data_IF_652170277978
#
_entry.id   IF_652170277978
#
_cell.length_a   1.000
_cell.length_b   1.000
_cell.length_c   1.000
_cell.angle_alpha   90.00
_cell.angle_beta   90.00
_cell.angle_gamma   90.00
#
_symmetry.space_group_name_H-M   'P 1'
#
loop_
_entity.id
_entity.type
_entity.pdbx_description
1 polymer ?
#
# COMPACT_ATOMS: atom_id res chain seq x y z
N UNK A 1 25.22 34.32 -31.05
CA UNK A 1 24.75 34.86 -30.41
C UNK A 1 24.12 34.20 -29.26
N UNK A 2 24.97 33.81 -28.03
CA UNK A 2 24.13 33.36 -26.96
C UNK A 2 23.21 34.54 -26.17
N UNK A 3 22.00 34.44 -26.05
CA UNK A 3 21.07 35.42 -24.73
C UNK A 3 21.08 34.46 -23.71
N UNK A 4 20.78 34.97 -22.62
CA UNK A 4 20.60 33.98 -21.57
C UNK A 4 19.22 34.70 -20.90
N UNK A 5 18.35 33.60 -20.68
CA UNK A 5 16.95 34.06 -20.82
C UNK A 5 16.63 34.84 -19.75
N UNK A 6 17.47 34.31 -18.29
CA UNK A 6 17.35 34.58 -17.03
C UNK A 6 17.03 36.67 -17.14
N UNK A 7 17.92 37.30 -18.28
CA UNK A 7 18.07 38.77 -18.24
C UNK A 7 17.06 39.83 -19.00
N UNK A 8 15.76 38.75 -19.32
CA UNK A 8 14.76 39.69 -20.47
C UNK A 8 13.15 39.64 -19.61
N UNK A 9 13.15 39.39 -18.07
CA UNK A 9 12.15 39.59 -17.52
C UNK A 9 11.06 38.74 -18.37
N UNK A 10 10.84 37.76 -19.22
CA UNK A 10 9.60 37.46 -19.55
C UNK A 10 9.14 36.67 -18.63
N UNK A 11 7.27 36.69 -19.26
CA UNK A 11 6.02 36.38 -18.56
C UNK A 11 6.39 34.79 -18.58
N UNK A 12 5.75 34.42 -17.11
CA UNK A 12 6.11 33.12 -16.80
C UNK A 12 5.77 31.73 -17.86
N UNK A 13 4.66 32.52 -18.60
CA UNK A 13 4.06 31.00 -19.90
C UNK A 13 4.95 31.11 -20.79
N UNK A 14 5.59 31.69 -21.01
CA UNK A 14 6.18 32.16 -22.32
C UNK A 14 7.62 31.36 -21.64
N UNK A 15 8.37 31.36 -20.63
CA UNK A 15 9.37 30.68 -20.06
C UNK A 15 9.20 29.48 -19.75
N UNK A 16 7.73 29.07 -19.67
CA UNK A 16 7.74 27.52 -19.32
C UNK A 16 7.31 27.20 -20.68
N UNK A 17 6.88 28.02 -21.38
CA UNK A 17 6.78 27.44 -23.01
C UNK A 17 8.33 26.90 -24.31
N UNK A 18 8.95 27.80 -23.41
CA UNK A 18 10.33 27.43 -23.54
C UNK A 18 11.70 26.64 -23.16
N UNK A 19 10.77 26.61 -22.08
CA UNK A 19 11.23 25.29 -21.14
C UNK A 19 10.67 23.74 -21.54
N UNK A 20 10.01 23.93 -22.71
CA UNK A 20 9.77 22.36 -22.86
C UNK A 20 10.51 22.05 -23.78
N UNK A 21 11.56 22.68 -24.63
CA UNK A 21 11.93 22.28 -25.91
C UNK A 21 13.71 22.14 -25.79
N UNK A 22 14.09 22.52 -24.58
CA UNK A 22 15.49 22.18 -24.01
C UNK A 22 15.88 21.07 -24.31
N UNK A 23 17.16 20.68 -25.06
CA UNK A 23 17.52 19.45 -25.14
C UNK A 23 19.04 20.04 -23.96
N UNK A 24 18.88 19.45 -23.24
CA UNK A 24 20.75 19.70 -22.41
C UNK A 24 21.79 19.22 -23.14
N UNK A 25 22.55 19.74 -23.35
CA UNK A 25 23.85 19.85 -23.99
C UNK A 25 24.52 19.43 -23.12
N UNK A 26 25.41 18.00 -22.97
CA UNK A 26 26.26 18.16 -21.53
C UNK A 26 27.79 18.50 -21.90
N UNK A 27 28.08 19.47 -21.45
CA UNK A 27 29.21 20.42 -21.66
C UNK A 27 29.99 19.33 -21.22
N UNK A 28 30.79 19.01 -22.54
CA UNK A 28 32.03 18.59 -22.26
C UNK A 28 32.60 19.03 -21.38
N UNK A 29 32.79 18.21 -20.24
CA UNK A 29 33.55 18.93 -19.16
C UNK A 29 35.17 17.93 -19.55
N UNK A 30 35.93 18.98 -19.44
CA UNK A 30 37.28 18.76 -19.52
C UNK A 30 37.57 17.45 -18.39
N UNK A 31 38.47 16.59 -18.85
CA UNK A 31 38.91 15.39 -18.23
C UNK A 31 40.23 16.00 -17.30
N UNK A 32 39.36 15.74 -15.82
CA UNK A 32 40.32 16.01 -14.67
C UNK A 32 39.81 14.70 -13.88
N UNK A 33 40.83 13.71 -13.65
CA UNK A 33 40.22 12.32 -13.39
C UNK A 33 40.41 12.03 -11.75
N UNK A 34 39.60 13.05 -11.03
CA UNK A 34 39.82 12.58 -9.64
C UNK A 34 38.63 13.44 -8.84
N UNK A 35 37.47 13.53 -9.87
CA UNK A 35 36.03 14.11 -9.68
C UNK A 35 34.96 12.70 -9.78
N UNK A 36 35.15 11.65 -10.10
CA UNK A 36 34.49 10.38 -10.32
C UNK A 36 33.81 10.27 -9.25
N UNK A 37 34.60 9.72 -8.34
CA UNK A 37 34.04 9.23 -7.49
C UNK A 37 32.91 9.62 -6.78
N UNK A 38 33.22 11.22 -6.70
CA UNK A 38 31.78 11.73 -5.90
C UNK A 38 30.97 11.90 -6.85
N UNK A 39 30.76 12.24 -8.10
CA UNK A 39 29.42 12.44 -8.89
C UNK A 39 28.34 11.20 -8.33
N UNK A 40 28.80 9.76 -8.29
CA UNK A 40 28.01 8.59 -8.35
C UNK A 40 27.23 9.25 -6.79
N UNK A 41 28.02 10.11 -5.68
CA UNK A 41 26.84 9.61 -4.43
C UNK A 41 25.88 10.91 -4.44
N UNK A 42 25.70 11.94 -5.60
CA UNK A 42 24.41 12.89 -5.84
C UNK A 42 23.76 13.29 -6.42
N UNK A 43 23.34 12.11 -7.63
CA UNK A 43 22.33 11.44 -8.53
C UNK A 43 21.40 11.10 -7.94
N UNK A 44 20.18 10.74 -8.08
CA UNK A 44 18.91 9.52 -7.82
C UNK A 44 19.70 8.59 -8.14
N UNK A 45 19.90 8.53 -9.67
CA UNK A 45 20.40 6.86 -9.84
C UNK A 45 21.35 6.51 -9.15
N UNK A 46 22.39 7.40 -8.18
CA UNK A 46 23.49 6.98 -7.61
C UNK A 46 23.07 7.05 -6.34
N UNK A 47 22.28 7.21 -5.42
CA UNK A 47 21.39 7.22 -4.17
C UNK A 47 20.97 5.83 -4.37
N UNK A 48 19.78 5.81 -5.56
CA UNK A 48 19.20 4.09 -5.79
C UNK A 48 20.22 2.93 -5.86
N UNK A 49 21.17 3.15 -6.33
CA UNK A 49 22.77 2.26 -6.93
C UNK A 49 23.43 2.21 -5.46
N UNK A 50 23.67 2.76 -4.21
CA UNK A 50 24.21 2.92 -2.83
C UNK A 50 22.95 2.19 -2.13
N UNK A 51 21.60 2.61 -2.26
CA UNK A 51 20.66 1.58 -1.58
C UNK A 51 20.46 0.03 -2.26
N UNK A 52 20.97 -0.17 -3.23
CA UNK A 52 21.21 -1.64 -3.85
C UNK A 52 22.06 -2.13 -3.44
N UNK A 53 23.51 -1.45 -2.91
CA UNK A 53 24.56 -1.95 -2.29
C UNK A 53 23.92 -2.37 -0.97
N UNK A 54 23.92 -3.92 -0.64
CA UNK A 54 24.06 -4.43 1.03
C UNK A 54 24.85 -3.81 1.38
N UNK A 55 24.67 -2.86 2.12
CA UNK A 55 25.38 -2.06 3.28
C UNK A 55 25.19 -2.70 4.42
N UNK A 56 25.92 -3.30 5.17
CA UNK A 56 25.93 -4.25 5.75
C UNK A 56 24.50 -4.14 7.05
N UNK A 57 24.07 -5.11 7.06
CA UNK A 57 22.97 -5.31 8.21
C UNK A 57 23.54 -4.57 9.65
N UNK A 58 23.30 -3.23 9.64
CA UNK A 58 23.05 -2.63 11.12
C UNK A 58 23.76 -3.97 11.97
N UNK A 59 25.03 -3.19 12.75
CA UNK A 59 26.14 -4.71 12.76
C UNK A 59 25.52 -4.60 14.36
N UNK A 60 24.63 -6.32 14.01
CA UNK A 60 23.87 -6.33 15.56
C UNK A 60 25.58 -7.00 16.35
N UNK A 61 25.87 -6.43 17.85
CA UNK A 61 27.27 -6.94 18.18
C UNK A 61 27.29 -8.26 18.27
N UNK A 62 28.31 -8.97 18.54
CA UNK A 62 28.63 -10.69 18.32
C UNK A 62 27.84 -10.42 19.60
N UNK A 63 27.78 -10.20 20.72
CA UNK A 63 26.97 -10.63 21.88
C UNK A 63 25.67 -10.52 21.22
N UNK A 64 24.54 -9.57 20.39
CA UNK A 64 23.32 -9.22 20.13
C UNK A 64 23.01 -10.34 19.41
N UNK A 65 23.99 -10.98 18.59
CA UNK A 65 23.52 -11.85 17.25
C UNK A 65 23.66 -13.56 18.24
N UNK A 66 24.54 -13.50 19.23
CA UNK A 66 24.72 -14.84 19.92
C UNK A 66 23.25 -14.84 20.61
N UNK A 67 23.08 -13.60 21.28
CA UNK A 67 21.84 -13.49 22.18
C UNK A 67 20.27 -13.41 21.21
N UNK A 68 20.03 -13.16 20.27
CA UNK A 68 19.17 -13.49 19.40
C UNK A 68 19.14 -15.34 18.65
N UNK A 69 19.79 -15.66 18.51
CA UNK A 69 20.18 -16.95 17.83
C UNK A 69 19.75 -17.69 19.40
N UNK A 70 20.28 -17.69 20.52
CA UNK A 70 19.36 -18.27 21.50
C UNK A 70 18.56 -18.39 22.17
N UNK A 71 17.81 -17.00 21.44
CA UNK A 71 16.25 -16.74 21.83
C UNK A 71 15.56 -17.08 20.66
N UNK A 72 15.68 -17.59 19.27
CA UNK A 72 15.10 -17.71 18.00
C UNK A 72 15.60 -19.81 18.18
N UNK A 73 16.08 -20.13 18.78
CA UNK A 73 16.59 -21.68 18.61
C UNK A 73 15.59 -22.84 19.36
N UNK A 74 14.96 -23.11 18.24
CA UNK A 74 14.02 -24.36 18.55
C UNK A 74 14.52 -25.17 20.09
N UNK A 75 13.65 -25.12 20.72
CA UNK A 75 13.89 -25.98 22.25
C UNK A 75 13.21 -27.10 22.54
N UNK A 76 13.80 -28.56 22.63
CA UNK A 76 12.90 -29.58 22.85
C UNK A 76 12.00 -29.33 23.93
N UNK A 77 10.84 -29.73 24.29
CA UNK A 77 10.39 -29.99 24.95
C UNK A 77 10.52 -30.74 26.32
N UNK A 78 11.08 -30.19 27.63
CA UNK A 78 10.65 -31.09 28.51
C UNK A 78 10.22 -31.40 29.72
N UNK A 79 10.18 -32.47 30.34
CA UNK A 79 8.75 -32.81 31.43
C UNK A 79 9.18 -32.45 32.98
N UNK A 80 10.26 -31.57 32.54
CA UNK A 80 10.62 -30.88 34.20
C UNK A 80 11.17 -29.71 33.57
N UNK A 81 10.23 -28.40 34.53
CA UNK A 81 11.21 -26.76 34.27
C UNK A 81 13.08 -27.21 34.81
N UNK A 82 13.88 -26.18 34.01
CA UNK A 82 14.92 -26.00 34.37
C UNK A 82 15.27 -24.77 35.01
N UNK A 83 16.33 -24.86 35.65
CA UNK A 83 16.85 -23.00 35.95
C UNK A 83 17.57 -22.82 34.69
N UNK A 84 16.92 -21.44 34.60
CA UNK A 84 17.26 -20.13 33.72
C UNK A 84 18.98 -20.07 33.76
N UNK A 85 19.78 -20.09 32.71
CA UNK A 85 21.12 -19.83 32.42
C UNK A 85 21.41 -18.52 32.97
N UNK A 86 22.72 -18.18 32.89
CA UNK A 86 23.05 -16.38 33.15
C UNK A 86 22.57 -15.39 31.59
N UNK A 87 23.29 -16.48 30.49
CA UNK A 87 22.92 -15.68 29.09
C UNK A 87 21.36 -15.82 28.84
N UNK A 88 20.54 -16.53 29.28
CA UNK A 88 19.12 -16.03 29.24
C UNK A 88 17.91 -15.42 29.69
N UNK A 89 18.73 -15.13 31.52
CA UNK A 89 18.63 -13.95 31.99
C UNK A 89 18.67 -12.65 31.46
N UNK A 90 20.42 -12.83 30.61
CA UNK A 90 21.07 -11.48 30.08
C UNK A 90 20.08 -11.40 29.20
N UNK A 91 19.48 -12.60 28.15
CA UNK A 91 18.72 -12.29 27.02
C UNK A 91 17.47 -11.70 27.29
N UNK A 92 16.93 -12.09 28.76
CA UNK A 92 15.43 -11.41 28.61
C UNK A 92 15.42 -9.83 28.95
N UNK A 93 16.96 -9.53 30.06
CA UNK A 93 16.75 -8.07 30.32
C UNK A 93 16.93 -7.55 29.05
N UNK A 94 17.73 -7.92 28.38
CA UNK A 94 17.99 -7.30 26.72
C UNK A 94 16.70 -6.90 26.25
N UNK A 95 15.94 -8.11 26.06
CA UNK A 95 14.40 -7.62 25.13
C UNK A 95 13.68 -6.80 26.23
N UNK A 96 13.40 -7.08 27.38
CA UNK A 96 12.97 -5.80 28.34
C UNK A 96 13.17 -4.40 28.35
N UNK A 97 14.40 -4.38 28.35
CA UNK A 97 14.99 -3.02 27.70
C UNK A 97 14.88 -2.52 26.51
N UNK A 98 14.46 -3.20 25.75
CA UNK A 98 14.57 -3.23 24.02
C UNK A 98 16.29 -2.60 23.16
N UNK A 99 17.21 -3.63 23.87
CA UNK A 99 18.41 -3.66 23.22
C UNK A 99 18.43 -4.81 22.28
N UNK A 100 17.47 -5.86 22.45
CA UNK A 100 17.49 -7.03 21.47
C UNK A 100 16.24 -6.93 20.76
N UNK A 101 15.72 -7.15 19.77
CA UNK A 101 14.48 -7.32 19.22
C UNK A 101 14.14 -8.51 18.89
N UNK A 102 13.70 -9.08 19.26
CA UNK A 102 13.14 -11.07 19.00
C UNK A 102 11.45 -10.87 18.25
N UNK A 103 11.51 -12.08 17.36
CA UNK A 103 9.86 -11.93 16.38
C UNK A 103 9.60 -12.79 17.41
N UNK A 104 9.02 -13.07 18.78
CA UNK A 104 7.88 -14.16 19.22
C UNK A 104 9.03 -13.87 20.82
N UNK A 105 7.98 -14.91 22.10
CA UNK A 105 8.71 -14.76 23.59
C UNK A 105 9.99 -16.15 22.72
N UNK A 106 11.14 -16.10 23.26
CA UNK A 106 12.22 -16.96 23.88
C UNK A 106 11.42 -18.28 23.33
N UNK A 107 12.22 -18.94 22.98
CA UNK A 107 11.88 -20.38 22.80
C UNK A 107 12.03 -21.20 24.29
N UNK A 108 12.91 -20.79 24.98
CA UNK A 108 13.72 -21.56 26.30
C UNK A 108 12.75 -21.27 26.98
N UNK A 109 12.12 -20.01 27.11
CA UNK A 109 10.81 -19.91 28.18
C UNK A 109 10.07 -21.24 28.23
N UNK A 110 9.72 -21.94 27.64
CA UNK A 110 9.14 -23.28 27.68
C UNK A 110 9.73 -24.41 28.59
N UNK A 111 10.92 -23.59 28.37
CA UNK A 111 12.09 -25.12 29.86
C UNK A 111 11.67 -24.16 30.94
N UNK A 112 11.76 -23.05 30.93
CA UNK A 112 11.93 -22.56 31.97
C UNK A 112 10.80 -21.89 33.33
N UNK A 113 9.58 -21.93 32.78
CA UNK A 113 8.53 -21.23 33.10
C UNK A 113 7.41 -22.22 32.91
N UNK A 114 6.75 -22.05 33.95
CA UNK A 114 5.48 -22.81 33.94
C UNK A 114 4.35 -21.98 32.96
N UNK A 115 3.49 -22.69 32.67
CA UNK A 115 2.23 -22.15 31.08
C UNK A 115 1.83 -20.79 32.03
N UNK A 116 1.45 -20.83 33.74
CA UNK A 116 0.77 -19.40 34.06
C UNK A 116 1.89 -18.19 33.34
N UNK A 117 3.06 -18.53 33.98
CA UNK A 117 3.86 -17.54 34.15
C UNK A 117 4.51 -17.42 32.31
N UNK A 118 4.24 -18.02 31.59
CA UNK A 118 4.51 -18.13 29.76
C UNK A 118 3.57 -17.52 29.38
N UNK A 119 2.08 -17.33 29.67
CA UNK A 119 0.99 -16.69 29.15
C UNK A 119 1.37 -14.83 29.92
N UNK A 120 1.48 -14.83 31.26
CA UNK A 120 1.95 -13.35 31.83
C UNK A 120 2.95 -12.56 30.88
N UNK A 121 4.36 -13.90 30.55
CA UNK A 121 5.27 -13.28 29.90
C UNK A 121 4.93 -12.82 28.38
N UNK A 122 4.58 -13.44 27.88
CA UNK A 122 3.73 -13.44 26.32
C UNK A 122 3.10 -12.31 26.52
N UNK A 123 1.84 -11.55 27.91
CA UNK A 123 0.97 -10.75 27.29
C UNK A 123 1.78 -9.05 27.79
N UNK A 124 3.06 -9.59 28.70
CA UNK A 124 4.10 -8.46 28.72
C UNK A 124 4.77 -8.17 27.77
N UNK A 125 5.29 -9.30 26.79
CA UNK A 125 6.26 -9.40 25.88
C UNK A 125 5.20 -8.66 24.46
N UNK A 126 3.91 -8.67 24.47
CA UNK A 126 3.15 -8.00 23.52
C UNK A 126 2.72 -6.74 23.61
N UNK A 127 2.96 -6.58 25.15
CA UNK A 127 2.58 -4.95 25.41
C UNK A 127 4.01 -4.25 25.37
N UNK A 128 5.18 -4.80 25.30
CA UNK A 128 7.18 -3.94 25.27
C UNK A 128 6.48 -3.54 23.48
N UNK A 129 6.02 -3.78 22.63
CA UNK A 129 5.95 -3.28 21.52
C UNK A 129 4.46 -2.79 20.50
N UNK A 130 4.76 -1.61 20.17
CA UNK A 130 2.94 -1.09 19.68
C UNK A 130 3.10 -0.92 17.95
N UNK A 131 2.63 -1.33 17.15
CA UNK A 131 2.43 -1.40 15.74
C UNK A 131 1.85 -0.07 15.46
N UNK A 132 2.22 0.78 14.71
CA UNK A 132 1.47 1.63 13.96
C UNK A 132 1.26 1.60 12.09
N UNK A 133 0.88 2.11 11.48
CA UNK A 133 0.38 1.55 9.67
C UNK A 133 0.68 3.14 9.15
N UNK A 134 1.47 3.39 8.00
CA UNK A 134 1.17 3.76 7.00
C UNK A 134 1.33 3.42 5.83
N UNK A 135 -0.01 3.67 4.92
CA UNK A 135 -0.15 3.21 3.75
C UNK A 135 1.00 3.91 2.45
N UNK A 136 1.28 3.55 1.88
CA UNK A 136 1.95 4.38 0.66
C UNK A 136 0.92 5.26 -0.13
N UNK A 137 1.79 5.83 -0.58
CA UNK A 137 1.10 6.83 -1.70
C UNK A 137 0.71 5.89 -2.89
N UNK A 138 -0.06 6.65 -4.17
CA UNK A 138 0.06 5.64 -5.66
C UNK A 138 1.34 6.12 -6.23
N UNK A 139 2.02 5.10 -7.06
CA UNK A 139 2.72 5.62 -7.81
C UNK A 139 4.37 5.50 -6.92
N UNK A 140 4.15 5.11 -5.78
CA UNK A 140 5.25 5.31 -4.90
C UNK A 140 5.83 3.60 -4.78
N UNK A 141 7.37 3.28 -4.96
CA UNK A 141 7.97 1.76 -5.19
C UNK A 141 8.81 1.50 -4.45
N UNK A 142 9.07 0.77 -3.83
CA UNK A 142 10.23 0.17 -3.31
C UNK A 142 10.54 -1.52 -3.58
N UNK A 143 11.50 -1.40 -3.17
CA UNK A 143 12.20 -2.77 -3.24
C UNK A 143 11.56 -3.93 -1.72
N UNK A 144 11.33 -4.86 -2.59
CA UNK A 144 10.84 -6.22 -1.83
C UNK A 144 11.69 -6.12 -0.72
N UNK A 145 11.97 -6.47 0.80
CA UNK A 145 12.89 -6.77 1.26
C UNK A 145 14.06 -5.44 2.01
N UNK A 146 13.72 -4.11 1.81
CA UNK A 146 14.04 -3.53 2.16
C UNK A 146 14.11 -3.48 3.72
N UNK A 147 15.73 -3.14 3.90
CA UNK A 147 15.87 -3.41 5.56
C UNK A 147 15.53 -1.96 6.38
N UNK A 148 15.38 -2.01 7.74
CA UNK A 148 15.13 -1.00 8.50
C UNK A 148 15.86 0.32 8.23
N UNK A 149 17.33 -0.03 8.29
CA UNK A 149 18.31 1.66 7.81
C UNK A 149 17.79 1.82 6.20
N UNK A 150 17.68 0.94 5.53
CA UNK A 150 17.28 1.40 4.74
C UNK A 150 15.65 2.33 4.30
N UNK A 151 14.99 1.77 4.94
CA UNK A 151 13.42 2.83 5.35
C UNK A 151 13.90 3.92 5.85
N UNK A 152 14.80 4.26 6.65
CA UNK A 152 14.98 5.08 7.80
C UNK A 152 15.71 6.23 7.01
N UNK A 153 16.54 5.26 6.11
CA UNK A 153 17.61 6.51 5.47
C UNK A 153 16.71 7.31 4.30
N UNK A 154 15.39 6.93 3.91
CA UNK A 154 14.51 7.11 2.69
C UNK A 154 13.54 8.57 3.91
N UNK A 155 13.66 8.49 5.15
CA UNK A 155 13.14 10.14 5.98
C UNK A 155 14.27 10.59 5.90
N UNK A 156 13.80 11.79 5.77
CA UNK A 156 14.92 12.88 5.10
C UNK A 156 13.92 13.69 4.84
N UNK A 157 14.48 14.95 5.44
CA UNK A 157 13.91 16.59 5.11
C UNK A 157 15.31 17.11 4.80
N UNK A 158 14.35 18.17 3.74
CA UNK A 158 15.37 18.80 2.66
C UNK A 158 16.51 19.68 3.94
N UNK A 159 17.94 20.08 3.09
CA UNK A 159 18.40 21.44 4.06
C UNK A 159 17.91 22.59 4.62
N UNK A 160 16.42 22.95 3.90
CA UNK A 160 16.26 23.71 4.32
C UNK A 160 14.96 23.53 5.41
N UNK A 161 14.62 22.96 5.61
CA UNK A 161 13.62 21.95 6.95
C UNK A 161 13.57 23.04 7.70
N UNK A 162 12.72 23.49 8.93
CA UNK A 162 12.36 24.19 9.67
C UNK A 162 13.36 23.22 10.87
N UNK A 163 13.93 23.49 12.18
CA UNK A 163 14.29 23.10 13.00
C UNK A 163 13.48 22.34 13.83
N UNK A 164 12.40 22.39 13.57
CA UNK A 164 11.26 21.72 14.89
C UNK A 164 11.24 20.28 14.05
N UNK A 165 10.81 20.84 12.90
CA UNK A 165 10.77 19.32 11.74
C UNK A 165 11.88 18.66 11.75
N UNK A 166 13.05 18.55 11.82
CA UNK A 166 14.31 18.07 11.84
C UNK A 166 14.53 17.27 13.32
N UNK A 167 14.03 18.24 14.27
CA UNK A 167 14.39 17.55 15.58
C UNK A 167 13.15 16.66 15.78
N UNK A 168 11.63 16.62 15.07
CA UNK A 168 10.54 16.03 15.45
C UNK A 168 10.63 14.40 14.55
N UNK A 169 11.75 14.86 13.64
CA UNK A 169 12.28 13.47 12.50
C UNK A 169 13.46 12.59 13.53
N UNK A 170 14.24 13.34 14.56
CA UNK A 170 15.23 12.77 14.75
C UNK A 170 14.72 11.85 16.25
N UNK A 171 13.56 12.35 16.79
CA UNK A 171 12.98 11.84 17.92
C UNK A 171 12.40 10.58 17.43
N UNK A 172 11.64 10.66 16.77
CA UNK A 172 10.89 9.20 15.55
C UNK A 172 11.74 8.42 15.45
N UNK A 173 12.93 8.90 14.63
CA UNK A 173 13.72 8.07 14.57
C UNK A 173 14.77 7.51 15.47
N UNK A 174 13.98 7.44 16.69
CA UNK A 174 14.99 7.14 18.12
C UNK A 174 14.24 6.54 18.80
N UNK A 175 12.97 6.75 18.52
CA UNK A 175 11.29 6.01 19.42
C UNK A 175 10.96 4.69 18.36
N UNK A 176 11.70 4.53 17.19
CA UNK A 176 11.22 3.47 16.41
C UNK A 176 11.85 2.38 16.52
N UNK A 177 11.44 1.20 17.45
CA UNK A 177 11.88 -0.57 17.30
C UNK A 177 12.35 -0.97 16.33
N UNK A 178 11.17 -1.11 15.25
CA UNK A 178 11.02 -2.17 14.10
C UNK A 178 10.30 -1.11 12.95
N UNK A 179 10.52 -1.19 11.72
CA UNK A 179 10.14 -0.70 10.61
C UNK A 179 10.47 -1.71 9.35
N UNK A 180 9.13 -2.64 8.78
CA UNK A 180 9.01 -3.17 7.43
C UNK A 180 8.21 -2.70 7.13
N UNK A 181 8.40 -2.98 5.58
CA UNK A 181 7.27 -2.62 4.80
C UNK A 181 6.99 -4.04 3.91
N UNK A 182 5.42 -3.99 3.71
CA UNK A 182 4.85 -4.83 2.69
C UNK A 182 4.35 -4.59 1.19
N UNK A 183 4.91 -4.83 0.52
CA UNK A 183 4.90 -4.67 -1.06
C UNK A 183 3.45 -5.08 -1.46
N UNK A 184 2.91 -6.04 -1.02
CA UNK A 184 1.61 -6.55 -1.37
C UNK A 184 0.35 -6.15 -0.82
N UNK A 185 0.68 -5.25 0.16
CA UNK A 185 -0.51 -4.33 1.14
C UNK A 185 -0.14 -3.25 0.68
N UNK A 186 1.04 -2.67 0.43
CA UNK A 186 1.50 -1.51 0.24
C UNK A 186 1.51 -0.87 1.97
N UNK A 187 1.93 -1.21 2.64
CA UNK A 187 1.57 -0.90 4.22
C UNK A 187 2.82 -0.87 4.88
N UNK A 188 3.50 -0.10 5.53
CA UNK A 188 4.33 -0.06 6.13
C UNK A 188 4.01 0.30 7.95
N UNK A 189 4.88 -0.82 8.17
CA UNK A 189 4.43 -1.09 10.13
C UNK A 189 5.88 -0.36 10.56
N UNK A 190 5.37 0.39 11.70
CA UNK A 190 6.25 0.99 12.23
C UNK A 190 6.11 0.69 13.93
N UNK A 191 7.02 -0.17 14.33
CA UNK A 191 6.62 -0.30 15.82
C UNK A 191 7.84 0.46 17.02
N UNK A 192 6.85 0.76 18.07
CA UNK A 192 7.61 1.60 18.72
C UNK A 192 7.96 0.55 19.82
N UNK A 193 8.42 1.28 21.07
CA UNK A 193 8.63 0.97 22.43
C UNK A 193 7.21 1.03 23.33
N UNK A 194 6.08 0.49 23.21
CA UNK A 194 4.88 0.58 23.97
C UNK A 194 3.71 1.49 23.26
N UNK A 195 3.10 0.96 23.41
CA UNK A 195 1.72 2.27 23.26
C UNK A 195 1.51 3.32 23.72
N UNK A 196 2.59 4.43 24.68
CA UNK A 196 2.47 5.55 24.96
C UNK A 196 3.28 6.20 23.90
N UNK A 197 4.55 5.75 23.65
CA UNK A 197 5.84 6.22 22.47
C UNK A 197 4.84 6.45 21.32
N UNK A 198 4.20 5.32 21.02
CA UNK A 198 3.76 5.13 19.55
C UNK A 198 2.35 6.56 19.76
N UNK A 199 1.55 6.55 21.04
CA UNK A 199 0.51 7.50 20.48
C UNK A 199 0.88 9.04 20.57
N UNK A 200 1.90 9.17 20.47
CA UNK A 200 2.61 10.81 20.22
C UNK A 200 2.72 10.78 18.72
N UNK A 201 2.81 9.63 17.84
CA UNK A 201 2.99 9.74 16.71
C UNK A 201 1.50 9.15 15.77
N UNK A 202 0.81 9.57 16.95
CA UNK A 202 -0.42 9.10 16.08
C UNK A 202 -1.02 10.28 15.09
N UNK A 203 -1.59 10.42 14.13
CA UNK A 203 -1.77 10.93 12.71
C UNK A 203 -0.85 11.50 12.29
N UNK A 204 0.82 11.25 12.80
CA UNK A 204 1.62 12.25 12.02
C UNK A 204 1.96 12.01 10.92
N UNK A 205 2.48 13.05 9.87
CA UNK A 205 2.88 12.82 8.78
C UNK A 205 4.47 12.88 8.93
N UNK A 206 4.93 11.59 8.13
CA UNK A 206 6.56 11.64 8.25
C UNK A 206 6.62 11.40 6.69
N UNK A 207 7.74 12.45 6.09
CA UNK A 207 8.40 11.95 5.26
C UNK A 207 9.16 10.91 5.08
N UNK A 208 8.83 10.10 3.54
CA UNK A 208 9.25 9.03 3.03
C UNK A 208 9.52 9.33 1.75
N UNK A 209 10.82 8.93 1.21
CA UNK A 209 11.32 9.39 0.09
C UNK A 209 10.13 10.21 -0.85
N UNK A 210 10.39 11.03 -0.51
CA UNK A 210 9.74 12.52 -1.27
C UNK A 210 8.17 12.70 -0.62
N UNK A 211 7.30 11.40 -0.23
CA UNK A 211 6.14 11.36 0.05
C UNK A 211 5.69 11.51 1.87
N UNK A 212 4.68 12.37 1.94
CA UNK A 212 4.13 12.51 3.10
C UNK A 212 2.91 11.54 3.80
N UNK A 213 3.23 10.12 4.74
CA UNK A 213 2.67 9.02 4.66
C UNK A 213 2.23 9.57 6.12
N UNK A 214 0.60 8.91 6.29
CA UNK A 214 0.19 9.20 7.73
C UNK A 214 0.26 7.91 8.34
N UNK A 215 0.80 8.08 10.01
CA UNK A 215 0.98 6.86 10.82
C UNK A 215 -0.36 6.95 11.29
N UNK A 216 -1.30 5.57 10.95
CA UNK A 216 -2.73 5.41 11.72
C UNK A 216 -2.67 3.96 12.65
N UNK A 217 -2.92 4.21 13.81
CA UNK A 217 -3.47 3.70 14.86
C UNK A 217 -4.74 2.46 14.43
N UNK A 218 -4.43 1.40 13.73
CA UNK A 218 -5.38 0.37 12.98
C UNK A 218 -5.43 -0.46 14.26
N UNK A 219 -4.90 -0.95 15.28
CA UNK A 219 -5.48 -1.66 16.39
C UNK A 219 -6.32 -1.02 17.52
N UNK A 220 -6.30 0.23 17.57
CA UNK A 220 -7.29 1.12 18.42
C UNK A 220 -8.26 1.44 17.40
N UNK A 221 -8.34 1.38 16.16
CA UNK A 221 -9.42 1.84 14.99
C UNK A 221 -10.30 0.50 15.09
N UNK A 222 -8.99 -1.16 15.21
CA UNK A 222 -10.32 -2.08 15.37
C UNK A 222 -10.88 -2.46 16.26
N UNK A 223 -10.28 -2.41 18.06
CA UNK A 223 -11.19 -2.28 18.82
C UNK A 223 -12.55 -1.16 18.41
N UNK A 224 -12.25 -0.03 18.37
CA UNK A 224 -13.27 0.80 18.43
C UNK A 224 -14.41 0.31 17.51
N UNK A 225 -14.47 0.12 16.13
CA UNK A 225 -15.05 -0.63 15.25
C UNK A 225 -15.88 -2.24 15.50
N UNK A 226 -15.21 -2.69 17.07
CA UNK A 226 -15.99 -3.75 17.11
C UNK A 226 -17.77 -3.00 17.40
N UNK A 227 -17.19 -1.80 18.03
CA UNK A 227 -18.67 -0.88 18.63
C UNK A 227 -19.37 0.24 17.68
N UNK A 228 -18.87 1.17 16.80
CA UNK A 228 -19.01 1.58 16.03
C UNK A 228 -19.46 1.25 14.61
N UNK A 229 -18.64 -0.10 14.16
CA UNK A 229 -19.16 -0.81 13.22
C UNK A 229 -17.98 -0.38 11.64
N UNK A 230 -17.43 0.50 12.00
CA UNK A 230 -16.30 1.60 10.70
C UNK A 230 -15.47 0.44 10.60
N UNK A 231 -15.15 0.84 9.09
CA UNK A 231 -14.60 0.11 8.40
C UNK A 231 -12.62 0.52 8.13
N UNK A 232 -11.78 -0.50 8.88
CA UNK A 232 -10.84 -0.73 8.91
C UNK A 232 -9.96 -0.92 7.65
N UNK A 233 -9.04 0.57 7.25
CA UNK A 233 -8.44 -0.16 5.87
C UNK A 233 -7.15 -1.10 6.00
N UNK A 234 -7.01 -1.63 6.86
CA UNK A 234 -6.27 -2.80 6.61
C UNK A 234 -6.55 -4.13 6.10
N UNK A 235 -8.18 -3.94 5.82
CA UNK A 235 -9.07 -5.37 5.88
C UNK A 235 -9.69 -5.04 4.64
N UNK A 236 -9.63 -3.69 3.71
CA UNK A 236 -9.99 -3.34 2.55
C UNK A 236 -8.94 -2.89 1.81
N UNK A 237 -9.61 -3.25 0.34
CA UNK A 237 -8.62 -2.79 -0.91
C UNK A 237 -9.99 -2.14 -1.64
N UNK A 238 -9.51 -0.81 -2.20
CA UNK A 238 -10.42 0.33 -3.38
C UNK A 238 -9.67 0.12 -4.98
N UNK A 239 -10.32 0.05 -5.48
CA UNK A 239 -10.12 0.25 -7.16
C UNK A 239 -11.11 1.23 -7.51
N UNK A 240 -10.82 1.67 -8.95
CA UNK A 240 -11.83 2.38 -9.94
C UNK A 240 -12.11 0.73 -10.81
N UNK A 241 -13.58 1.27 -11.53
CA UNK A 241 -13.93 0.93 -12.68
C UNK A 241 -14.39 1.60 -13.19
N UNK A 242 -14.16 1.87 -14.73
CA UNK A 242 -14.60 2.69 -15.85
C UNK A 242 -15.04 1.85 -17.16
N UNK A 243 -16.75 2.24 -17.45
CA UNK A 243 -17.18 1.23 -18.57
C UNK A 243 -16.50 1.78 -19.61
N UNK A 244 -16.20 1.42 -20.60
CA UNK A 244 -15.74 2.00 -22.28
C UNK A 244 -16.96 1.83 -22.88
N UNK A 245 -17.25 0.45 -23.13
CA UNK A 245 -18.50 0.40 -24.37
C UNK A 245 -19.62 -0.29 -23.18
N UNK A 246 -20.67 -0.29 -24.51
CA UNK A 246 -22.17 -0.28 -23.73
C UNK A 246 -22.44 0.61 -22.42
N UNK A 247 -23.76 0.13 -22.29
CA UNK A 247 -24.30 0.41 -20.58
C UNK A 247 -24.27 -0.78 -19.44
N UNK A 248 -24.06 -0.04 -18.41
CA UNK A 248 -23.33 -1.35 -17.59
C UNK A 248 -24.39 -1.08 -16.32
N UNK A 249 -25.18 -1.64 -15.83
CA UNK A 249 -26.19 -1.06 -14.22
C UNK A 249 -24.99 -1.41 -13.45
N UNK A 250 -25.44 -0.72 -12.14
CA UNK A 250 -25.15 -1.21 -10.64
C UNK A 250 -24.77 -2.64 -10.47
N UNK A 251 -26.03 -3.26 -10.25
CA UNK A 251 -26.95 -4.79 -10.60
C UNK A 251 -25.64 -5.86 -11.14
N UNK A 252 -25.18 -5.02 -12.58
CA UNK A 252 -24.82 -5.62 -13.59
C UNK A 252 -23.17 -6.13 -13.20
N UNK A 253 -22.56 -4.67 -12.83
CA UNK A 253 -21.60 -4.48 -12.06
C UNK A 253 -20.71 -5.61 -10.46
N UNK A 254 -22.06 -5.52 -9.73
CA UNK A 254 -21.93 -6.04 -8.60
C UNK A 254 -22.03 -7.53 -9.17
N UNK A 255 -22.98 -7.90 -9.56
CA UNK A 255 -22.89 -9.59 -10.26
C UNK A 255 -21.41 -10.17 -10.53
N UNK A 256 -20.95 -8.72 -11.93
CA UNK A 256 -19.77 -9.37 -12.23
C UNK A 256 -18.94 -9.76 -11.05
N UNK A 257 -18.56 -8.74 -10.18
CA UNK A 257 -16.99 -8.84 -9.20
C UNK A 257 -17.74 -9.54 -7.60
N UNK A 258 -19.26 -9.92 -7.99
CA UNK A 258 -19.32 -11.10 -6.42
C UNK A 258 -19.70 -11.96 -6.91
N UNK A 259 -20.03 -12.66 -8.11
CA UNK A 259 -20.69 -13.77 -8.48
C UNK A 259 -19.28 -14.57 -9.10
N UNK A 260 -19.45 -13.13 -10.16
CA UNK A 260 -18.02 -14.00 -11.66
C UNK A 260 -17.22 -14.29 -10.86
N UNK A 261 -16.49 -13.45 -10.72
CA UNK A 261 -14.89 -12.95 -9.80
C UNK A 261 -15.26 -13.48 -8.67
N UNK A 262 -15.73 -13.67 -7.98
CA UNK A 262 -16.09 -14.06 -6.36
C UNK A 262 -15.34 -13.15 -5.31
N UNK A 263 -15.14 -12.10 -5.70
CA UNK A 263 -15.02 -11.00 -4.57
C UNK A 263 -16.10 -10.59 -3.70
N UNK A 264 -15.82 -10.29 -2.48
CA UNK A 264 -16.38 -10.18 -1.14
C UNK A 264 -16.38 -8.32 -1.41
N UNK A 265 -17.77 -8.10 -2.04
CA UNK A 265 -17.68 -6.50 -2.20
C UNK A 265 -18.34 -6.03 -1.32
N UNK A 266 -17.96 -4.54 -0.90
CA UNK A 266 -18.54 -4.16 0.58
C UNK A 266 -19.30 -2.88 0.08
N UNK A 267 -18.59 -2.22 -1.07
CA UNK A 267 -19.30 -1.48 -1.51
C UNK A 267 -19.06 -0.52 -3.07
N UNK A 268 -20.15 -0.18 -3.45
CA UNK A 268 -19.67 -0.03 -5.08
C UNK A 268 -20.53 1.28 -4.84
N UNK A 269 -19.65 2.80 -5.28
CA UNK A 269 -20.77 3.86 -5.31
C UNK A 269 -20.16 4.45 -6.61
N UNK A 270 -20.70 5.21 -6.92
CA UNK A 270 -20.39 6.17 -8.41
C UNK A 270 -19.32 7.45 -8.25
N UNK A 271 -19.08 7.57 -9.18
CA UNK A 271 -17.98 8.51 -8.87
C UNK A 271 -18.41 9.98 -9.32
N UNK A 272 -18.35 11.17 -8.52
CA UNK A 272 -18.69 12.68 -8.37
C UNK A 272 -18.15 13.50 -9.54
N UNK A 273 -18.83 13.82 -10.44
CA UNK A 273 -18.21 15.00 -11.56
C UNK A 273 -18.03 16.12 -10.92
N UNK A 274 -17.02 17.46 -10.96
CA UNK A 274 -17.11 18.48 -9.96
C UNK A 274 -17.83 19.46 -10.68
N UNK A 275 -18.88 19.23 -12.32
CA UNK A 275 -19.97 20.10 -12.14
C UNK A 275 -21.60 19.89 -12.30
N UNK A 276 -21.38 18.64 -12.60
CA UNK A 276 -23.22 18.36 -12.31
C UNK A 276 -23.46 16.98 -12.30
N UNK A 277 -22.59 16.07 -11.00
CA UNK A 277 -23.44 15.03 -10.24
C UNK A 277 -22.75 13.74 -10.59
N UNK A 278 -23.15 12.31 -10.41
CA UNK A 278 -23.16 11.30 -10.67
C UNK A 278 -22.37 11.04 -12.15
N UNK A 279 -21.23 10.19 -12.13
CA UNK A 279 -20.67 9.59 -13.34
C UNK A 279 -21.40 8.20 -13.15
N UNK A 280 -22.21 7.70 -14.54
CA UNK A 280 -22.87 6.49 -14.44
C UNK A 280 -21.95 5.82 -15.10
N UNK A 281 -21.02 5.98 -15.43
CA UNK A 281 -19.93 5.02 -16.00
C UNK A 281 -18.76 4.63 -15.13
N UNK A 282 -18.48 5.46 -14.43
CA UNK A 282 -17.55 5.03 -13.13
C UNK A 282 -17.75 5.29 -11.60
N UNK A 283 -17.46 3.94 -11.15
CA UNK A 283 -17.28 3.39 -9.71
C UNK A 283 -16.12 3.03 -9.20
N UNK A 284 -16.08 3.69 -7.42
CA UNK A 284 -15.36 3.66 -6.96
C UNK A 284 -15.56 1.74 -6.42
N UNK A 285 -14.88 0.75 -6.19
CA UNK A 285 -15.24 -0.11 -5.75
C UNK A 285 -14.69 -0.63 -4.44
N UNK A 286 -15.20 -1.08 -2.80
CA UNK A 286 -14.43 -1.72 -2.29
C UNK A 286 -14.63 -3.30 -1.45
N UNK A 287 -13.70 -4.02 -1.62
CA UNK A 287 -13.98 -5.32 -1.42
C UNK A 287 -13.19 -5.53 -0.12
N UNK A 288 -13.79 -6.60 0.46
CA UNK A 288 -12.98 -7.47 1.82
C UNK A 288 -11.83 -8.19 1.55
N UNK A 289 -10.43 -7.47 0.99
CA UNK A 289 -9.20 -8.00 0.88
C UNK A 289 -8.21 -7.02 1.51
N UNK A 290 -6.86 -7.40 2.11
CA UNK A 290 -5.61 -6.64 3.13
C UNK A 290 -4.79 -6.32 1.56
N UNK A 291 -5.23 -7.13 0.68
CA UNK A 291 -4.24 -6.47 -0.91
C UNK A 291 -4.93 -6.36 -2.01
N UNK A 292 -4.14 -6.15 -3.35
CA UNK A 292 -4.68 -6.33 -4.53
C UNK A 292 -5.19 -7.97 -4.83
N UNK A 293 -6.26 -8.45 -4.82
CA UNK A 293 -6.25 -10.36 -5.33
C UNK A 293 -5.39 -10.26 -6.28
N UNK A 294 -5.25 -11.40 -6.52
CA UNK A 294 -4.37 -11.98 -7.27
C UNK A 294 -5.16 -12.38 -8.70
N UNK A 295 -6.43 -12.50 -8.76
CA UNK A 295 -7.12 -12.03 -10.39
C UNK A 295 -7.33 -10.34 -10.68
N UNK A 296 -6.84 -9.39 -9.86
CA UNK A 296 -6.92 -8.26 -10.47
C UNK A 296 -5.79 -7.74 -10.82
N UNK A 297 -4.52 -8.40 -9.86
CA UNK A 297 -3.31 -7.57 -9.87
C UNK A 297 -2.65 -7.12 -11.02
N UNK A 298 -2.75 -8.20 -12.33
CA UNK A 298 -2.68 -8.07 -13.72
C UNK A 298 -4.04 -7.59 -14.80
N UNK A 299 -4.75 -7.49 -13.95
CA UNK A 299 -6.16 -6.99 -14.88
C UNK A 299 -6.40 -5.67 -15.27
N UNK A 300 -6.07 -5.26 -15.87
CA UNK A 300 -6.42 -3.34 -16.69
C UNK A 300 -7.81 -3.54 -17.02
N UNK A 301 -8.21 -4.77 -17.83
CA UNK A 301 -9.55 -4.68 -18.72
C UNK A 301 -10.01 -6.50 -18.38
N UNK A 302 -11.63 -5.69 -17.68
CA UNK A 302 -12.46 -7.25 -17.54
C UNK A 302 -13.52 -7.26 -19.45
N UNK A 303 -13.69 -8.03 -19.66
CA UNK A 303 -14.34 -8.45 -20.76
C UNK A 303 -15.55 -9.27 -20.61
N UNK A 304 -16.61 -9.00 -20.95
CA UNK A 304 -17.99 -9.77 -20.88
C UNK A 304 -19.02 -9.19 -21.56
N UNK A 305 -18.97 -10.48 -22.72
CA UNK A 305 -20.55 -10.26 -23.94
C UNK A 305 -19.17 -9.27 -24.93
N UNK A 306 -20.38 -8.12 -25.21
CA UNK A 306 -19.84 -6.73 -25.80
C UNK A 306 -18.99 -5.39 -25.06
N UNK A 307 -19.19 -5.53 -23.62
CA UNK A 307 -19.06 -4.81 -22.44
C UNK A 307 -17.35 -5.17 -22.95
N UNK A 308 -17.07 -4.00 -22.31
CA UNK A 308 -15.41 -3.37 -21.48
C UNK A 308 -15.07 -2.93 -20.83
N UNK A 309 -14.90 -3.22 -19.36
CA UNK A 309 -15.04 -2.29 -18.02
C UNK A 309 -12.90 -2.18 -18.01
N UNK A 310 -13.00 -1.34 -17.65
CA UNK A 310 -11.43 -0.75 -17.10
C UNK A 310 -11.31 -1.01 -15.71
N UNK A 311 -9.84 -1.42 -14.99
CA UNK A 311 -9.85 -1.36 -13.60
C UNK A 311 -8.88 -0.57 -13.78
N UNK A 312 -9.02 0.40 -13.00
CA UNK A 312 -7.60 1.29 -12.20
C UNK A 312 -7.63 1.01 -10.38
N UNK A 313 -6.33 0.55 -10.38
CA UNK A 313 -5.88 0.36 -9.39
C UNK A 313 -5.29 1.79 -8.84
N UNK A 314 -6.42 2.74 -8.15
CA UNK A 314 -5.94 3.53 -8.05
C UNK A 314 -5.08 4.20 -6.76
N UNK A 315 -4.88 2.79 -6.12
CA UNK A 315 -4.29 2.90 -4.58
C UNK A 315 -3.11 2.72 -5.26
N UNK A 316 -2.15 2.04 -5.95
CA UNK A 316 -1.10 1.52 -6.58
C UNK A 316 -0.51 2.11 -7.84
N UNK A 317 -1.39 3.03 -8.96
CA UNK A 317 -0.97 3.59 -9.84
C UNK A 317 -1.48 5.06 -9.86
N UNK A 318 -0.75 6.12 -10.19
CA UNK A 318 -1.16 7.66 -10.49
C UNK A 318 -2.52 7.36 -11.62
N UNK A 319 -2.08 6.77 -12.55
CA UNK A 319 -2.56 7.19 -14.14
C UNK A 319 -3.48 5.88 -13.92
N UNK A 320 -4.29 5.73 -14.92
CA UNK A 320 -5.28 5.02 -15.51
C UNK A 320 -4.62 3.96 -16.79
N UNK A 321 -5.03 2.83 -16.85
CA UNK A 321 -3.73 1.62 -17.86
C UNK A 321 -3.90 2.47 -18.90
N UNK A 322 -2.88 2.07 -19.80
CA UNK A 322 -2.68 2.29 -21.23
C UNK A 322 -4.13 1.67 -21.76
N UNK A 323 -4.61 2.86 -22.79
CA UNK A 323 -5.50 2.08 -23.68
C UNK A 323 -4.89 1.50 -24.92
N UNK A 324 -3.87 1.62 -25.45
CA UNK A 324 -3.30 0.88 -26.31
C UNK A 324 -2.93 -0.78 -26.16
N UNK A 325 -1.60 -0.70 -24.83
CA UNK A 325 -1.57 -1.98 -24.71
C UNK A 325 -2.59 -2.82 -23.51
N UNK A 326 -2.94 -2.10 -23.00
CA UNK A 326 -4.00 -2.45 -21.42
C UNK A 326 -2.65 -2.73 -19.87
N UNK A 327 -1.29 -2.03 -20.51
CA UNK A 327 -0.79 -2.08 -18.97
C UNK A 327 -0.82 -1.49 -18.23
N UNK A 328 -0.97 -1.73 -16.78
CA UNK A 328 -1.29 -0.98 -15.86
C UNK A 328 0.17 0.44 -15.46
N UNK A 329 0.89 -0.38 -15.84
CA UNK A 329 2.59 0.89 -15.53
C UNK A 329 2.49 1.70 -15.88
N UNK A 330 2.02 2.18 -17.30
CA UNK A 330 2.30 3.68 -18.01
C UNK A 330 0.69 4.24 -18.57
N UNK A 331 0.72 5.49 -19.14
CA UNK A 331 -0.44 6.21 -19.57
C UNK A 331 -0.52 5.83 -21.21
N UNK A 332 -1.31 6.06 -22.05
CA UNK A 332 -1.20 5.69 -22.94
C UNK A 332 0.08 6.64 -23.62
N UNK A 333 -0.21 7.89 -23.39
CA UNK A 333 0.90 8.74 -23.86
C UNK A 333 2.43 8.56 -24.07
N UNK A 334 2.55 7.29 -23.11
CA UNK A 334 4.36 7.15 -22.82
C UNK A 334 4.57 5.39 -23.31
N UNK A 335 3.32 5.40 -24.15
CA UNK A 335 3.05 3.51 -24.61
C UNK A 335 4.33 3.43 -25.65
N UNK A 336 5.68 2.61 -25.36
CA UNK A 336 6.18 2.34 -26.81
C UNK A 336 5.99 0.82 -27.27
N UNK A 337 5.30 0.25 -27.12
CA UNK A 337 5.10 -1.07 -27.55
C UNK A 337 3.75 -0.93 -29.25
N UNK A 338 4.62 -1.71 -29.74
CA UNK A 338 4.09 -1.62 -31.58
C UNK A 338 3.24 -2.34 -31.31
N UNK A 339 2.02 -2.35 -32.36
CA UNK A 339 0.90 -3.23 -32.43
C UNK A 339 0.84 -4.64 -32.18
N UNK A 340 2.03 -5.60 -32.29
CA UNK A 340 2.11 -6.70 -32.30
C UNK A 340 2.42 -7.21 -30.66
N UNK A 341 3.20 -6.54 -30.13
CA UNK A 341 3.66 -6.48 -28.60
C UNK A 341 2.31 -6.17 -27.84
N UNK A 342 2.08 -4.83 -28.05
CA UNK A 342 0.23 -4.23 -27.52
C UNK A 342 -0.51 -5.30 -27.48
N UNK A 343 -0.67 -6.24 -28.82
CA UNK A 343 -2.02 -7.31 -29.17
C UNK A 343 -1.37 -8.00 -28.18
N UNK A 344 -0.29 -8.26 -27.86
CA UNK A 344 0.15 -9.52 -27.18
C UNK A 344 0.09 -9.25 -25.63
N UNK A 345 0.32 -8.24 -25.14
CA UNK A 345 0.03 -7.59 -23.85
C UNK A 345 -1.53 -7.41 -23.56
N UNK A 346 -2.20 -7.06 -24.07
CA UNK A 346 -3.75 -7.18 -24.65
C UNK A 346 -4.47 -8.01 -24.03
N UNK A 347 -3.50 -9.59 -24.42
CA UNK A 347 -4.20 -10.69 -23.87
C UNK A 347 -3.60 -11.44 -22.50
N UNK A 348 -2.96 -10.32 -22.30
CA UNK A 348 -2.06 -10.63 -20.19
C UNK A 348 -3.38 -9.67 -19.52
N UNK A 349 -2.97 -9.12 -20.00
CA UNK A 349 -4.04 -7.44 -18.89
C UNK A 349 -5.52 -7.47 -19.32
N UNK A 350 -6.46 -8.18 -20.31
CA UNK A 350 -7.44 -8.72 -20.53
C UNK A 350 -7.81 -9.91 -19.67
N UNK A 351 -9.13 -9.72 -18.63
CA UNK A 351 -9.75 -11.12 -18.11
C UNK A 351 -10.89 -10.99 -18.87
N UNK A 352 -11.22 -12.03 -19.90
CA UNK A 352 -12.83 -12.42 -20.30
C UNK A 352 -13.40 -13.81 -19.51
N UNK A 353 -14.56 -12.74 -18.57
CA UNK A 353 -15.48 -13.47 -18.03
C UNK A 353 -16.40 -14.56 -18.87
N UNK A 354 -17.01 -16.05 -18.80
CA UNK A 354 -17.70 -16.58 -19.54
C UNK A 354 -18.82 -15.99 -18.52
N UNK A 355 -20.43 -15.85 -19.34
CA UNK A 355 -22.10 -15.75 -19.21
C UNK A 355 -22.09 -14.55 -19.55
N UNK A 356 -23.69 -14.64 -19.02
CA UNK A 356 -24.56 -13.19 -19.63
C UNK A 356 -24.73 -12.27 -18.25
N UNK A 357 -24.41 -10.90 -18.47
CA UNK A 357 -25.16 -10.09 -17.67
C UNK A 357 -26.44 -10.07 -17.42
N UNK A 358 -26.57 -9.71 -15.83
CA UNK A 358 -28.13 -9.32 -15.20
C UNK A 358 -29.26 -9.10 -16.31
N UNK A 359 -29.11 -7.81 -16.80
CA UNK A 359 -29.50 -6.99 -17.80
C UNK A 359 -29.95 -7.28 -19.59
N UNK A 360 -28.87 -8.87 -19.51
CA UNK A 360 -29.59 -9.27 -21.26
C UNK A 360 -29.78 -10.38 -20.84
N UNK A 361 -29.96 -10.94 -19.39
CA UNK A 361 -30.76 -12.28 -19.13
C UNK A 361 -32.33 -11.76 -19.39
N UNK A 362 -32.51 -10.24 -19.40
CA UNK A 362 -34.25 -10.13 -18.78
C UNK A 362 -34.06 -10.17 -17.59
N UNK A 363 -33.47 -9.59 -16.41
CA UNK A 363 -33.63 -10.01 -15.30
C UNK A 363 -32.81 -8.65 -14.99
N UNK A 364 -33.70 -7.20 -14.66
CA UNK A 364 -33.18 -6.12 -15.28
C UNK A 364 -33.21 -5.12 -16.63
N UNK A 365 -33.56 -4.00 -15.91
CA UNK A 365 -33.43 -2.73 -17.61
C UNK A 365 -32.63 -2.48 -17.53
N UNK A 366 -31.82 -1.93 -18.61
CA UNK A 366 -30.36 -1.56 -19.26
C UNK A 366 -31.03 0.23 -18.58
N UNK A 367 -32.16 0.96 -18.54
CA UNK A 367 -32.72 1.95 -18.41
C UNK A 367 -32.92 2.47 -16.81
N UNK A 368 -32.40 2.76 -16.41
CA UNK A 368 -33.08 3.73 -15.52
C UNK A 368 -34.41 4.06 -15.76
N UNK A 369 -35.60 3.41 -15.56
CA UNK A 369 -36.96 3.76 -15.79
C UNK A 369 -37.31 4.21 -14.92
N UNK A 370 -38.01 5.38 -14.35
CA UNK A 370 -38.93 6.19 -13.63
C UNK A 370 -40.59 5.39 -13.59
N UNK A 371 -40.88 4.39 -14.09
CA UNK A 371 -42.41 3.91 -14.14
C UNK A 371 -42.14 3.25 -12.64
N UNK A 372 -41.23 2.40 -12.44
CA UNK A 372 -40.91 1.35 -11.01
C UNK A 372 -40.37 1.97 -10.01
N UNK A 373 -40.32 3.04 -10.43
CA UNK A 373 -39.41 3.90 -8.58
C UNK A 373 -40.31 3.84 -6.94
N UNK A 374 -39.71 3.29 -6.43
CA UNK A 374 -40.85 2.83 -4.91
C UNK A 374 -40.72 4.71 -4.91
N UNK A 375 -42.17 4.90 -4.32
CA UNK A 375 -42.25 6.35 -3.89
C UNK A 375 -42.68 6.24 -2.00
N UNK A 376 -42.49 4.94 -1.45
CA UNK A 376 -42.39 5.34 0.06
C UNK A 376 -41.07 4.17 0.43
N UNK A 377 -40.95 4.41 1.49
CA UNK A 377 -39.64 3.56 1.88
C UNK A 377 -40.37 2.17 2.31
N UNK A 378 -41.42 1.59 2.58
CA UNK A 378 -41.84 0.52 2.79
C UNK A 378 -41.92 -0.39 1.02
N UNK A 379 -41.77 0.17 0.14
CA UNK A 379 -41.45 0.06 -1.48
C UNK A 379 -40.44 -0.22 -1.52
N UNK A 380 -39.66 0.68 -0.90
CA UNK A 380 -38.32 0.84 -1.02
C UNK A 380 -38.08 -0.85 -0.66
N UNK A 381 -38.10 -0.75 0.62
CA UNK A 381 -37.78 -1.81 1.75
C UNK A 381 -38.20 -3.47 0.93
N UNK A 382 -39.03 -3.35 0.52
CA UNK A 382 -39.38 -4.69 -0.08
C UNK A 382 -39.00 -5.14 -1.59
N UNK A 383 -38.89 -4.33 -2.31
CA UNK A 383 -37.72 -4.12 -3.26
C UNK A 383 -36.00 -4.73 -3.32
N UNK A 384 -35.74 -4.19 -2.14
CA UNK A 384 -34.33 -4.67 -1.12
C UNK A 384 -34.58 -6.14 -1.20
N UNK A 385 -35.79 -6.83 -0.28
CA UNK A 385 -36.03 -7.90 0.16
C UNK A 385 -36.08 -8.89 -0.53
N UNK A 386 -36.55 -8.72 -1.93
CA UNK A 386 -36.91 -9.54 -2.90
C UNK A 386 -35.57 -9.98 -3.54
N UNK A 387 -34.70 -8.76 -4.22
CA UNK A 387 -33.39 -9.23 -4.44
C UNK A 387 -32.68 -9.96 -3.62
N UNK A 388 -33.08 -9.90 -2.11
CA UNK A 388 -31.34 -11.17 -0.93
C UNK A 388 -32.47 -12.17 -1.30
N UNK A 389 -33.56 -12.57 -0.99
CA UNK A 389 -34.50 -13.87 -1.23
C UNK A 389 -34.06 -14.82 -2.48
N UNK A 390 -34.32 -14.34 -3.75
CA UNK A 390 -33.87 -14.83 -4.81
C UNK A 390 -32.41 -15.28 -5.05
N UNK A 391 -31.54 -14.57 -4.27
CA UNK A 391 -29.78 -14.93 -4.38
C UNK A 391 -29.61 -16.13 -3.19
N UNK A 392 -30.44 -16.70 -2.28
CA UNK A 392 -30.54 -17.46 -1.45
C UNK A 392 -30.64 -18.64 -1.82
N UNK A 393 -31.94 -18.95 -3.17
CA UNK A 393 -32.45 -20.25 -3.18
C UNK A 393 -31.54 -21.15 -4.92
N UNK A 394 -30.21 -20.45 -5.07
CA UNK A 394 -29.61 -20.87 -5.84
C UNK A 394 -27.88 -21.13 -5.11
N UNK A 395 -28.24 -22.45 -4.33
CA UNK A 395 -26.96 -22.86 -3.52
C UNK A 395 -26.65 -23.86 -4.44
#
# INVERSE_FOLDING_TARGET
>A
MQEWVLTKGLPQEEIEERLRFFTFESSTRSTNDTAEQNRQSVSYAGAVAKGLHREKQGVRTQEQHRMYELCTQQMPALTKLRDRTEDEDKALLMILTHELEVPAPPSFLEQSMTAEELAIFTDVFMALEYPMYAHLVPGQRFGENMSKAALMAQIYVGAEAAPAQKKEIAEFKTDVSRMTLDTKTRVITVTFKGKQTASKWAGWKFPLAAKLLTLEDHESKREAALVNHHLVRLDYYSFTVEVRTEKVTSTDLYWLLAKALGFQVQSMVHTQTEAMGINDKQWKVRIKADACPKKLRETAVIGVEEVELVVHHHEIFINWPCKNCYAPGHPTKFCKADEAQAAQLRKVHKHTVKGKLPSNKGQGGRNYSAADLPRTLEQLTDLLKVTTTKNRGRR
#
